data_IF_475738496141
#
_entry.id   IF_475738496141
#
_cell.length_a   1.000
_cell.length_b   1.000
_cell.length_c   1.000
_cell.angle_alpha   90.00
_cell.angle_beta   90.00
_cell.angle_gamma   90.00
#
_symmetry.space_group_name_H-M   'P 1'
#
loop_
_entity.id
_entity.type
_entity.pdbx_description
1 polymer ?
#
# COMPACT_ATOMS: atom_id res chain seq x y z
N UNK A 1 -3.36 -7.82 2.57
CA UNK A 1 -2.96 -6.55 3.98
C UNK A 1 -3.00 -4.70 2.33
N UNK A 2 -3.19 -5.23 1.22
CA UNK A 2 -3.17 -4.28 0.10
C UNK A 2 -4.65 -3.72 0.57
N UNK A 3 -6.13 -4.27 0.82
CA UNK A 3 -7.32 -3.53 1.09
C UNK A 3 -7.09 -2.59 1.94
N UNK A 4 -6.79 -3.12 3.42
CA UNK A 4 -6.74 -1.81 4.26
C UNK A 4 -5.73 -0.51 4.11
N UNK A 5 -5.01 -0.57 3.45
CA UNK A 5 -4.21 0.59 3.19
C UNK A 5 -4.63 1.77 2.43
N UNK A 6 -5.62 0.92 1.38
CA UNK A 6 -6.67 1.50 0.20
C UNK A 6 -7.69 2.11 1.17
N UNK A 7 -8.36 1.64 1.47
CA UNK A 7 -9.39 1.75 2.41
C UNK A 7 -8.80 3.06 3.92
N UNK A 8 -8.20 2.60 4.09
CA UNK A 8 -7.25 3.98 4.97
C UNK A 8 -7.15 4.90 4.41
N UNK A 9 -6.36 5.05 2.70
CA UNK A 9 -6.31 6.03 2.24
C UNK A 9 -7.16 6.93 2.23
N UNK A 10 -8.58 6.10 1.69
CA UNK A 10 -9.75 6.97 1.18
C UNK A 10 -10.70 7.44 2.69
N UNK A 11 -10.18 6.55 3.82
CA UNK A 11 -10.58 7.41 4.89
C UNK A 11 -10.13 8.89 5.23
N UNK A 12 -8.66 8.74 5.17
CA UNK A 12 -7.89 9.86 5.18
C UNK A 12 -8.09 10.87 3.98
N UNK A 13 -8.74 10.65 3.13
CA UNK A 13 -8.83 11.86 2.18
C UNK A 13 -10.17 12.52 2.38
N UNK A 14 -11.26 11.46 2.77
CA UNK A 14 -12.51 11.95 3.58
C UNK A 14 -12.23 13.07 4.66
N UNK A 15 -11.54 12.68 5.66
CA UNK A 15 -11.13 12.98 6.46
C UNK A 15 -10.64 14.35 5.77
N UNK A 16 -9.73 14.53 5.28
CA UNK A 16 -9.13 16.01 4.78
C UNK A 16 -10.38 16.86 4.32
N UNK A 17 -10.96 16.43 3.19
CA UNK A 17 -12.39 16.95 2.39
C UNK A 17 -12.92 17.38 3.42
N UNK A 18 -13.63 16.57 4.75
CA UNK A 18 -14.43 17.01 5.73
C UNK A 18 -13.73 18.59 6.57
N UNK A 19 -12.72 18.29 6.74
CA UNK A 19 -11.66 19.25 7.32
C UNK A 19 -11.44 20.65 6.48
N UNK A 20 -11.92 20.84 5.64
CA UNK A 20 -11.26 21.76 4.42
C UNK A 20 -9.69 22.08 3.52
N UNK A 21 -9.17 20.83 4.27
CA UNK A 21 -7.70 21.09 4.01
C UNK A 21 -7.06 20.78 2.46
N UNK A 22 -7.48 21.92 1.90
CA UNK A 22 -6.42 21.99 0.42
C UNK A 22 -5.66 21.85 0.07
N UNK A 23 -4.58 22.46 0.86
CA UNK A 23 -3.60 23.26 0.08
C UNK A 23 -2.28 21.40 0.92
N UNK A 24 -1.90 21.37 -0.47
CA UNK A 24 -1.08 19.83 -0.56
C UNK A 24 -0.13 19.77 0.49
N UNK A 25 0.41 20.49 0.81
CA UNK A 25 1.67 21.21 2.37
C UNK A 25 0.87 20.78 3.63
N UNK A 26 -0.40 21.40 3.97
CA UNK A 26 -1.16 20.80 4.53
C UNK A 26 -1.62 19.45 4.62
N UNK A 27 -2.03 18.97 3.45
CA UNK A 27 -2.22 17.35 3.20
C UNK A 27 -1.10 16.26 3.60
N UNK A 28 0.25 16.90 3.83
CA UNK A 28 1.51 15.91 3.78
C UNK A 28 2.06 15.74 5.01
N UNK A 29 1.83 17.21 5.71
CA UNK A 29 1.80 17.63 7.65
C UNK A 29 0.77 16.62 7.83
N UNK A 30 -0.64 16.80 7.57
CA UNK A 30 -1.32 15.78 8.34
C UNK A 30 -1.52 14.42 8.23
N UNK A 31 -0.84 13.91 6.78
CA UNK A 31 -0.57 12.30 6.73
C UNK A 31 0.60 12.06 7.56
N UNK A 32 1.53 13.00 7.91
CA UNK A 32 3.00 12.41 8.31
C UNK A 32 2.26 12.73 10.26
N UNK A 33 1.48 13.14 10.35
CA UNK A 33 0.65 12.97 11.62
C UNK A 33 -0.41 11.88 12.61
N UNK A 34 -0.89 11.57 11.03
CA UNK A 34 -2.37 10.69 11.71
C UNK A 34 -2.13 9.45 11.23
N UNK A 35 -0.97 9.11 10.13
CA UNK A 35 -1.17 7.77 9.83
C UNK A 35 -0.17 6.76 10.66
N UNK A 36 0.54 7.32 11.97
CA UNK A 36 1.36 6.15 12.70
C UNK A 36 2.85 6.58 12.10
N UNK A 37 3.93 6.29 13.54
CA UNK A 37 5.18 6.67 13.59
C UNK A 37 5.82 5.61 12.18
N UNK A 38 5.69 4.17 11.71
CA UNK A 38 5.73 3.35 10.42
C UNK A 38 5.92 4.30 9.54
N UNK A 39 4.87 4.95 8.85
CA UNK A 39 4.73 5.53 7.81
C UNK A 39 5.06 7.14 7.74
N UNK A 40 5.54 7.93 8.84
CA UNK A 40 6.04 8.72 9.30
C UNK A 40 7.47 9.01 9.23
N UNK A 41 7.93 7.60 9.38
CA UNK A 41 8.94 7.50 9.26
C UNK A 41 9.34 6.96 7.57
N UNK A 42 8.51 6.64 6.79
CA UNK A 42 9.11 6.01 5.06
C UNK A 42 8.45 7.15 4.60
N UNK A 43 8.36 8.48 5.30
CA UNK A 43 7.53 9.77 4.65
C UNK A 43 9.57 10.35 4.78
N UNK A 44 9.61 10.27 5.63
CA UNK A 44 10.71 11.00 6.18
C UNK A 44 12.46 10.31 5.59
N UNK A 45 12.11 9.39 5.22
CA UNK A 45 13.20 8.46 4.49
C UNK A 45 13.12 8.83 2.74
N UNK A 46 11.43 8.84 2.49
CA UNK A 46 11.48 9.71 0.95
C UNK A 46 11.42 10.64 0.53
N UNK A 47 11.58 11.49 1.63
CA UNK A 47 11.92 12.99 1.98
C UNK A 47 13.09 13.53 1.82
N UNK A 48 14.44 12.12 2.02
CA UNK A 48 15.82 12.56 1.60
C UNK A 48 16.05 13.20 0.75
N UNK A 49 15.73 11.80 -0.41
CA UNK A 49 16.34 11.92 -1.62
C UNK A 49 15.49 12.91 -2.16
N UNK A 50 13.79 13.20 -2.39
CA UNK A 50 13.82 14.83 -3.44
C UNK A 50 12.43 14.87 -2.50
N UNK A 51 12.13 16.38 -2.64
CA UNK A 51 10.63 17.11 -2.69
C UNK A 51 9.41 16.42 -3.03
N UNK A 52 8.89 15.51 -2.16
CA UNK A 52 7.87 14.81 -2.24
C UNK A 52 6.59 15.95 -2.37
N UNK A 53 5.67 15.91 -3.57
CA UNK A 53 4.55 16.34 -3.23
C UNK A 53 3.70 15.52 -2.51
N UNK A 54 1.75 15.44 -2.34
CA UNK A 54 1.38 14.60 -1.43
C UNK A 54 0.92 13.44 -2.38
N UNK A 55 0.88 13.57 -3.77
CA UNK A 55 0.63 12.75 -4.66
C UNK A 55 1.72 11.52 -4.96
N UNK A 56 3.17 11.84 -4.94
CA UNK A 56 4.18 11.28 -4.76
C UNK A 56 4.43 10.36 -3.91
N UNK A 57 3.63 10.95 -2.34
CA UNK A 57 3.93 10.05 -1.57
C UNK A 57 2.86 8.80 -1.22
N UNK A 58 1.66 9.52 -1.73
CA UNK A 58 1.06 8.45 -2.13
C UNK A 58 1.21 7.38 -2.13
N UNK A 59 1.71 7.45 -4.09
CA UNK A 59 2.16 6.50 -4.50
C UNK A 59 2.94 5.42 -4.16
N UNK A 60 4.00 6.55 -3.56
CA UNK A 60 5.14 5.25 -2.31
C UNK A 60 4.55 4.77 -1.59
N UNK A 61 3.31 4.96 -0.82
CA UNK A 61 3.19 4.52 0.57
C UNK A 61 2.04 2.81 -0.39
N UNK A 62 1.25 3.68 -1.67
CA UNK A 62 0.71 2.27 -2.56
C UNK A 62 1.82 1.54 -3.16
N UNK A 63 2.73 1.69 -3.55
CA UNK A 63 4.25 0.86 -3.67
C UNK A 63 4.76 0.06 -3.01
N UNK A 64 4.72 0.42 -1.05
CA UNK A 64 5.16 0.17 -0.36
C UNK A 64 4.74 -0.94 0.33
N UNK A 65 3.70 -0.56 0.16
CA UNK A 65 2.26 -1.87 1.55
C UNK A 65 1.65 -2.32 0.35
N UNK A 66 1.25 -2.44 -0.89
CA UNK A 66 1.37 -3.63 -1.81
C UNK A 66 2.15 -4.50 -2.03
N UNK A 67 1.73 -5.34 -1.85
CA UNK A 67 2.77 -6.96 -1.50
C UNK A 67 3.51 -6.72 -3.14
N UNK A 68 4.69 -6.38 -3.11
CA UNK A 68 5.68 -6.66 -3.87
C UNK A 68 5.93 -8.11 -4.47
N UNK A 69 4.97 -8.85 -5.16
CA UNK A 69 4.75 -10.02 -5.75
C UNK A 69 6.24 -11.03 -5.60
N UNK A 70 6.50 -11.51 -4.59
CA UNK A 70 7.25 -12.54 -4.40
C UNK A 70 7.71 -13.45 -4.80
N UNK A 71 8.35 -13.40 -6.38
CA UNK A 71 8.69 -14.14 -6.96
C UNK A 71 8.93 -15.80 -6.63
N UNK A 72 9.85 -15.52 -5.80
CA UNK A 72 11.01 -16.26 -5.37
C UNK A 72 9.42 -17.78 -4.83
N UNK A 73 8.67 -16.71 -3.92
CA UNK A 73 8.04 -17.55 -3.00
C UNK A 73 6.61 -17.93 -4.07
N UNK A 74 6.14 -17.48 -4.73
CA UNK A 74 5.06 -17.84 -6.13
C UNK A 74 6.02 -19.39 -6.95
N UNK A 75 7.21 -19.06 -7.34
CA UNK A 75 7.70 -20.05 -7.94
C UNK A 75 7.83 -21.39 -7.01
N UNK A 76 8.08 -21.31 -5.50
CA UNK A 76 8.27 -22.14 -4.32
C UNK A 76 6.38 -22.90 -4.76
N UNK A 77 5.27 -22.01 -4.65
CA UNK A 77 4.31 -22.44 -3.94
C UNK A 77 3.85 -23.36 -5.45
N UNK A 78 4.64 -22.58 -6.46
CA UNK A 78 3.77 -23.39 -7.55
C UNK A 78 4.52 -24.81 -7.96
N UNK A 79 5.76 -25.13 -7.75
CA UNK A 79 6.44 -26.21 -7.46
C UNK A 79 5.93 -26.99 -6.63
N UNK A 80 5.68 -26.69 -5.68
CA UNK A 80 4.89 -27.40 -4.62
C UNK A 80 3.31 -27.60 -4.46
N UNK A 81 2.89 -27.44 -5.63
CA UNK A 81 1.44 -27.57 -5.70
C UNK A 81 0.89 -28.40 -6.55
N UNK A 82 0.06 -29.52 -5.70
CA UNK A 82 -0.26 -30.70 -5.96
C UNK A 82 -1.65 -30.66 -6.18
N UNK A 83 -2.17 -31.07 -6.74
CA UNK A 83 -3.60 -31.03 -7.27
C UNK A 83 -4.17 -32.13 -6.32
N UNK A 84 -5.01 -31.62 -5.50
CA UNK A 84 -6.35 -32.68 -4.59
C UNK A 84 -6.38 -33.61 -4.88
N UNK A 85 -6.78 -34.97 -4.10
CA UNK A 85 -7.75 -35.90 -4.60
C UNK A 85 -9.23 -35.86 -5.04
N UNK A 86 -9.86 -34.41 -4.43
CA UNK A 86 -10.87 -34.38 -4.90
C UNK A 86 -11.40 -32.91 -5.67
N UNK A 87 -10.20 -32.49 -6.43
CA UNK A 87 -10.08 -31.25 -7.07
C UNK A 87 -10.19 -31.53 -8.16
N UNK A 88 -10.88 -30.71 -9.32
CA UNK A 88 -11.17 -31.26 -10.81
C UNK A 88 -9.84 -30.62 -11.20
N UNK A 89 -9.69 -31.08 -12.57
CA UNK A 89 -8.79 -30.92 -13.58
C UNK A 89 -8.70 -29.13 -13.80
N UNK A 90 -9.65 -28.66 -13.64
CA UNK A 90 -10.57 -27.14 -14.46
C UNK A 90 -10.07 -26.28 -12.64
N UNK A 91 -9.91 -26.71 -11.71
CA UNK A 91 -10.07 -25.88 -10.29
C UNK A 91 -8.51 -25.78 -10.66
N UNK A 92 -7.78 -26.82 -10.78
CA UNK A 92 -6.13 -26.66 -10.49
C UNK A 92 -5.36 -25.76 -11.37
N UNK A 93 -6.53 -25.49 -12.46
CA UNK A 93 -4.82 -25.26 -13.64
C UNK A 93 -5.78 -23.74 -13.91
N UNK A 94 -6.00 -23.32 -13.24
CA UNK A 94 -7.31 -21.95 -13.00
C UNK A 94 -6.29 -20.96 -11.75
#
# INVERSE_FOLDING_TARGET
MGLRLQDWLKDFEDFMKGSQVTDPVQQLIALRNIIGKEVGQIIKELQKHTLLSYQEVREALTRNFFHKRNIAYERYSFILASQERDESLGEFIL
#
